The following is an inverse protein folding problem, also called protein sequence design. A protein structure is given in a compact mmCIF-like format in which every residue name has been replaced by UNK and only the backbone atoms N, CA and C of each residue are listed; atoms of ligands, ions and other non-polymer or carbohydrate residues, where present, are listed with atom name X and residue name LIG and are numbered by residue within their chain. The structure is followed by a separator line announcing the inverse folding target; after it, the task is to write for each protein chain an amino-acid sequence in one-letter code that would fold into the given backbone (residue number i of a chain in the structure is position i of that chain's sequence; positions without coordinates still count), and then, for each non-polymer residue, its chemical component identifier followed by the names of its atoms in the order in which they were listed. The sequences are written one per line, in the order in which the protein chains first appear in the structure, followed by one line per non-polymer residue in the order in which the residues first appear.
data_IF_136969082188
#
_entry.id   IF_136969082188
#
_cell.length_a   1.000
_cell.length_b   1.000
_cell.length_c   1.000
_cell.angle_alpha   90.00
_cell.angle_beta   90.00
_cell.angle_gamma   90.00
#
_symmetry.space_group_name_H-M   'P 1'
#
loop_
_entity.id
_entity.type
_entity.pdbx_description
1 polymer ?
#
# COMPACT_ATOMS: atom_id res chain seq x y z
N UNK A 1 12.41 5.21 -15.58
CA UNK A 1 13.19 4.75 -14.33
C UNK A 1 11.81 5.29 -13.06
N UNK A 2 11.28 4.04 -12.32
CA UNK A 2 10.74 4.89 -11.05
C UNK A 2 11.78 4.89 -10.02
N UNK A 3 11.57 5.54 -9.28
CA UNK A 3 11.80 6.53 -7.60
C UNK A 3 11.75 5.22 -7.10
N UNK A 4 13.12 4.33 -6.42
CA UNK A 4 12.93 3.71 -5.23
C UNK A 4 12.43 4.12 -4.31
N UNK A 5 11.43 3.11 -3.81
CA UNK A 5 10.90 3.36 -2.97
C UNK A 5 11.71 3.25 -1.20
N UNK A 6 11.52 3.82 -0.19
CA UNK A 6 11.96 3.59 1.05
C UNK A 6 11.21 3.87 2.04
N UNK A 7 9.96 2.39 2.08
CA UNK A 7 8.37 2.74 3.06
C UNK A 7 8.60 1.83 3.87
N UNK A 8 9.51 0.39 3.65
CA UNK A 8 9.73 -0.40 4.67
C UNK A 8 11.20 0.08 5.90
N UNK A 9 11.99 1.12 5.07
CA UNK A 9 13.30 0.77 6.06
C UNK A 9 13.96 -0.42 5.88
N UNK A 10 13.88 -1.28 5.18
CA UNK A 10 14.47 -2.16 4.56
C UNK A 10 14.74 -2.03 2.68
N UNK A 11 15.76 -2.57 2.53
CA UNK A 11 16.43 -2.43 1.38
C UNK A 11 15.91 -3.51 0.38
N UNK A 12 15.91 -4.38 1.11
CA UNK A 12 15.05 -5.80 0.00
C UNK A 12 13.39 -5.48 0.35
N UNK A 13 13.15 -5.13 1.23
CA UNK A 13 11.79 -5.11 1.40
C UNK A 13 11.32 -4.00 0.36
N UNK A 14 11.89 -2.93 0.18
CA UNK A 14 12.13 -1.62 -0.78
C UNK A 14 12.18 -1.92 -2.07
N UNK A 15 12.90 -2.55 -2.02
CA UNK A 15 13.10 -2.99 -3.99
C UNK A 15 12.16 -3.77 -4.59
N UNK A 16 11.52 -5.11 -3.06
CA UNK A 16 10.35 -5.67 -3.62
C UNK A 16 9.29 -4.76 -3.83
N UNK A 17 8.86 -3.09 -3.19
CA UNK A 17 7.95 -2.77 -3.31
C UNK A 17 8.27 -1.66 -4.72
N UNK A 18 9.62 -1.87 -4.82
CA UNK A 18 9.77 -0.39 -5.96
C UNK A 18 9.15 -1.08 -7.47
N UNK A 19 9.31 -2.70 -7.73
CA UNK A 19 9.15 -3.56 -8.43
C UNK A 19 7.77 -3.64 -8.94
N UNK A 20 6.84 -4.08 -7.72
CA UNK A 20 5.33 -4.79 -7.62
C UNK A 20 4.80 -3.96 -6.92
N UNK A 21 3.70 -3.28 -7.77
CA UNK A 21 2.73 -2.63 -8.05
C UNK A 21 1.92 -3.74 -6.86
N UNK A 22 1.22 -5.05 -6.73
CA UNK A 22 0.49 -5.32 -5.76
C UNK A 22 1.54 -5.20 -4.90
N UNK A 23 2.42 -5.47 -4.48
CA UNK A 23 3.36 -5.55 -3.26
C UNK A 23 3.06 -4.34 -2.38
N UNK A 24 3.48 -2.97 -3.23
CA UNK A 24 2.61 -1.72 -2.68
C UNK A 24 1.74 -1.49 -2.13
N UNK A 25 0.81 -1.71 -3.05
CA UNK A 25 -0.70 -2.03 -2.76
C UNK A 25 -1.15 -2.93 -1.12
N UNK A 26 -0.48 -4.50 -0.96
CA UNK A 26 -0.63 -4.67 -0.04
C UNK A 26 -0.02 -4.23 1.44
N UNK A 27 1.17 -3.68 0.83
CA UNK A 27 1.66 -2.85 2.23
C UNK A 27 0.72 -1.93 3.08
N UNK A 28 0.23 -0.91 1.68
CA UNK A 28 -0.66 -0.17 2.23
C UNK A 28 -2.05 -0.82 2.77
N UNK A 29 -2.73 -2.13 2.12
CA UNK A 29 -3.77 -2.74 3.22
C UNK A 29 -3.78 -3.22 4.49
N UNK A 30 -1.96 -3.27 4.85
CA UNK A 30 -1.39 -3.87 5.95
C UNK A 30 -1.09 -2.30 7.21
N UNK A 31 -0.87 -1.00 6.51
CA UNK A 31 -0.78 0.22 7.06
C UNK A 31 -2.48 0.35 7.86
N UNK A 32 -2.93 -0.54 9.06
CA UNK A 32 -3.88 0.06 9.57
C UNK A 32 -3.36 -0.50 11.25
N UNK A 33 -3.30 0.28 12.27
CA UNK A 33 -3.29 0.22 13.62
C UNK A 33 -1.56 -0.42 13.49
N UNK A 34 -0.87 -0.15 13.10
CA UNK A 34 0.40 -1.31 12.77
C UNK A 34 1.32 -0.21 12.27
N UNK A 35 2.98 -0.45 13.21
CA UNK A 35 4.00 0.64 12.74
C UNK A 35 4.16 0.30 11.17
N UNK A 36 3.88 1.78 10.67
CA UNK A 36 4.41 1.66 8.86
C UNK A 36 5.30 0.69 8.14
N UNK A 37 6.25 1.23 8.70
CA UNK A 37 7.91 0.39 8.48
C UNK A 37 7.33 -1.26 8.24
N UNK A 38 6.80 -1.79 9.26
CA UNK A 38 6.46 -3.23 9.36
C UNK A 38 5.47 -3.81 8.62
N UNK A 39 4.45 -3.07 8.62
CA UNK A 39 3.20 -2.59 7.42
C UNK A 39 3.86 -3.24 5.63
N UNK A 40 4.74 -2.41 5.55
CA UNK A 40 5.48 -2.19 4.00
C UNK A 40 6.51 -3.04 4.18
N UNK A 41 7.32 -3.73 5.09
CA UNK A 41 8.09 -5.21 4.97
C UNK A 41 6.65 -6.62 4.86
N UNK A 42 5.67 -6.69 4.95
CA UNK A 42 4.75 -7.49 5.24
C UNK A 42 4.79 -8.47 3.82
N UNK A 43 4.48 -7.45 2.90
CA UNK A 43 5.15 -8.49 0.91
C UNK A 43 6.20 -8.99 1.33
N UNK A 44 7.46 -8.57 1.19
CA UNK A 44 8.57 -9.24 2.01
C UNK A 44 8.48 -10.70 2.45
N UNK A 45 7.81 -10.29 3.39
CA UNK A 45 7.82 -11.49 4.81
C UNK A 45 6.77 -13.05 3.49
N UNK A 46 6.09 -12.25 3.00
CA UNK A 46 5.37 -13.59 1.85
C UNK A 46 5.95 -13.88 0.90
N UNK A 47 7.09 -13.36 0.38
CA UNK A 47 7.57 -13.55 -0.69
C UNK A 47 8.95 -14.51 -0.54
N UNK A 48 9.40 -14.00 0.81
CA UNK A 48 10.49 -15.16 1.80
C UNK A 48 9.61 -16.41 1.61
N UNK A 49 8.35 -16.58 2.42
CA UNK A 49 7.76 -17.80 3.13
C UNK A 49 7.54 -18.78 1.91
N UNK A 50 6.49 -18.11 0.58
CA UNK A 50 6.32 -18.90 -0.49
C UNK A 50 7.31 -18.74 -1.87
N UNK A 51 8.89 -18.74 -1.45
CA UNK A 51 9.86 -18.77 -2.20
C UNK A 51 9.52 -17.51 -3.66
N UNK A 52 9.12 -16.47 -3.78
CA UNK A 52 8.78 -15.46 -4.63
C UNK A 52 7.21 -14.64 -4.28
N UNK A 53 7.41 -13.26 -5.10
CA UNK A 53 6.00 -12.62 -4.73
C UNK A 53 5.62 -12.64 -5.39
N UNK A 54 4.09 -13.13 -6.13
CA UNK A 54 3.07 -13.62 -7.19
C UNK A 54 1.90 -13.47 -6.42
N UNK A 55 0.67 -12.70 -7.56
CA UNK A 55 -0.66 -12.25 -6.76
C UNK A 55 -1.21 -13.57 -7.35
N UNK A 56 -1.16 -14.43 -8.29
CA UNK A 56 -1.63 -15.75 -8.45
C UNK A 56 -1.65 -16.87 -7.36
N UNK A 57 -0.47 -16.87 -6.90
CA UNK A 57 0.07 -17.86 -5.83
C UNK A 57 -0.33 -17.54 -4.29
N UNK A 58 -0.81 -16.31 -3.82
CA UNK A 58 -1.38 -15.57 -2.76
C UNK A 58 -2.69 -15.67 -3.11
N UNK A 59 -3.77 -15.64 -4.43
CA UNK A 59 -5.18 -15.47 -4.30
C UNK A 59 -5.35 -17.25 -4.47
N UNK A 60 -4.63 -17.99 -4.72
CA UNK A 60 -4.89 -19.10 -5.32
C UNK A 60 -4.35 -20.54 -3.89
N UNK A 61 -3.63 -19.71 -2.69
CA UNK A 61 -3.12 -20.79 -1.89
C UNK A 61 -4.09 -21.05 -0.83
N UNK A 62 -4.53 -22.19 -0.21
CA UNK A 62 -5.29 -22.84 0.74
C UNK A 62 -5.22 -21.40 1.88
N UNK A 63 -6.57 -21.12 2.30
CA UNK A 63 -6.81 -20.20 3.36
C UNK A 63 -6.38 -20.16 4.74
N UNK A 64 -6.07 -21.56 5.03
CA UNK A 64 -5.82 -22.13 6.17
C UNK A 64 -4.12 -21.84 6.41
N UNK A 65 -3.81 -22.81 5.24
CA UNK A 65 -2.27 -22.42 5.18
C UNK A 65 -1.60 -21.10 4.58
N UNK A 66 -2.39 -20.52 4.03
CA UNK A 66 -1.80 -18.96 3.89
C UNK A 66 -1.75 -18.10 5.00
N UNK A 67 -3.05 -18.51 5.67
CA UNK A 67 -3.32 -17.37 7.24
C UNK A 67 -2.03 -18.49 8.13
N UNK A 68 -1.96 -18.95 8.34
CA UNK A 68 -0.28 -19.79 9.00
C UNK A 68 1.00 -19.67 8.49
N UNK A 69 0.89 -19.26 7.57
CA UNK A 69 2.17 -18.88 6.70
C UNK A 69 2.25 -17.01 6.93
N UNK A 70 1.31 -16.77 7.30
CA UNK A 70 0.96 -14.91 7.48
C UNK A 70 0.85 -14.62 9.06
N UNK A 71 1.09 -15.25 9.92
CA UNK A 71 0.87 -15.91 11.90
C UNK A 71 2.48 -16.10 12.10
N UNK A 72 3.00 -17.19 11.24
CA UNK A 72 4.57 -17.32 11.52
C UNK A 72 4.96 -15.94 12.16
N UNK A 73 5.42 -15.90 13.24
CA UNK A 73 6.43 -15.31 13.91
C UNK A 73 7.77 -14.94 13.11
N UNK A 74 8.81 -13.84 13.14
CA UNK A 74 7.64 -11.95 13.44
C UNK A 74 6.46 -12.51 12.10
N UNK A 75 4.88 -11.85 12.16
CA UNK A 75 4.05 -11.72 11.50
C UNK A 75 3.82 -10.96 10.87
N UNK A 76 3.55 -11.16 9.55
CA UNK A 76 3.14 -9.77 9.00
C UNK A 76 2.39 -8.80 8.80
N UNK A 77 1.55 -9.31 9.99
CA UNK A 77 0.80 -7.98 11.01
C UNK A 77 0.52 -8.17 12.30
N UNK A 78 0.59 -7.23 13.64
CA UNK A 78 -0.26 -7.95 14.66
C UNK A 78 -1.52 -8.63 15.00
N UNK A 79 -2.70 -8.78 13.75
CA UNK A 79 -3.80 -9.69 13.53
C UNK A 79 -3.29 -10.42 12.00
N UNK A 80 -2.17 -11.61 12.15
CA UNK A 80 -1.63 -11.26 11.14
C UNK A 80 -2.76 -12.31 9.88
N UNK A 81 -3.46 -13.63 10.87
CA UNK A 81 -4.39 -14.23 10.17
C UNK A 81 -5.69 -13.62 9.31
N UNK A 82 -5.80 -12.91 9.84
CA UNK A 82 -7.13 -11.63 9.57
C UNK A 82 -6.43 -10.58 8.44
N UNK A 83 -5.03 -10.31 8.35
CA UNK A 83 -4.78 -9.66 7.42
C UNK A 83 -4.54 -10.64 6.59
N UNK A 84 -3.66 -12.05 6.34
CA UNK A 84 -3.64 -13.09 4.96
C UNK A 84 -5.15 -12.89 4.64
N UNK A 85 -6.35 -13.34 5.13
CA UNK A 85 -7.55 -13.51 4.54
C UNK A 85 -7.46 -11.96 3.35
N UNK A 86 -7.66 -10.81 4.17
CA UNK A 86 -8.05 -9.71 3.01
C UNK A 86 -6.48 -9.78 2.19
N UNK A 87 -5.29 -10.24 2.15
CA UNK A 87 -4.78 -9.78 0.97
C UNK A 87 -4.71 -11.10 0.04
N UNK A 88 -5.76 -11.91 0.15
CA UNK A 88 -5.86 -13.15 -0.59
C UNK A 88 -7.69 -12.37 -0.96
N UNK A 89 -8.25 -11.40 -0.42
CA UNK A 89 -9.49 -11.08 -1.35
C UNK A 89 -8.71 -9.76 -1.52
N UNK A 90 -7.64 -9.24 -1.87
CA UNK A 90 -7.51 -8.23 -2.83
C UNK A 90 -6.62 -9.08 -3.63
N UNK A 91 -5.96 -9.59 -3.83
CA UNK A 91 -5.36 -10.45 -4.96
C UNK A 91 -6.48 -10.60 -5.76
N UNK A 92 -7.20 -11.84 -5.67
CA UNK A 92 -8.35 -11.93 -6.17
C UNK A 92 -9.21 -10.80 -6.63
N UNK A 93 -8.98 -9.73 -5.95
CA UNK A 93 -10.06 -9.02 -6.67
C UNK A 93 -9.32 -7.74 -7.75
N UNK A 94 -7.78 -7.80 -7.56
CA UNK A 94 -7.34 -7.51 -8.91
C UNK A 94 -7.11 -8.64 -9.98
N UNK A 95 -7.10 -9.76 -9.93
CA UNK A 95 -7.12 -10.83 -10.43
C UNK A 95 -8.50 -10.87 -11.47
N UNK A 96 -9.57 -10.83 -11.13
CA UNK A 96 -11.25 -10.61 -11.57
C UNK A 96 -11.42 -9.09 -11.96
N UNK A 97 -10.75 -8.00 -11.53
CA UNK A 97 -11.25 -6.76 -11.92
C UNK A 97 -10.26 -5.89 -13.00
N UNK A 98 -8.94 -6.03 -12.64
CA UNK A 98 -8.00 -5.73 -13.25
C UNK A 98 -6.97 -7.11 -14.27
N UNK A 99 -7.35 -8.11 -14.36
CA UNK A 99 -6.19 -8.74 -15.08
C UNK A 99 -5.07 -9.56 -14.47
N UNK A 100 -5.38 -9.25 -13.19
CA UNK A 100 -3.87 -9.63 -12.47
C UNK A 100 -2.89 -8.46 -12.40
N UNK A 101 -3.16 -7.27 -13.02
CA UNK A 101 -2.47 -6.43 -13.09
C UNK A 101 -2.81 -5.31 -12.56
N UNK A 102 -2.04 -4.66 -11.56
CA UNK A 102 -2.11 -3.72 -10.52
C UNK A 102 -1.91 -2.32 -11.08
N UNK A 103 -1.31 -2.25 -11.89
CA UNK A 103 -0.86 -0.95 -12.66
C UNK A 103 -2.30 -0.75 -13.32
N UNK A 104 -3.40 -1.48 -13.42
CA UNK A 104 -4.61 -1.10 -14.56
C UNK A 104 -5.42 -0.36 -13.57
N UNK A 105 -5.44 -0.65 -12.46
CA UNK A 105 -6.20 0.69 -11.72
C UNK A 105 -6.21 2.42 -11.63
N UNK A 106 -4.83 2.17 -12.14
CA UNK A 106 -4.59 3.87 -13.13
C UNK A 106 -3.96 4.17 -14.69
N UNK A 107 -4.17 2.88 -15.10
CA UNK A 107 -3.59 2.78 -17.21
C UNK A 107 -4.98 2.05 -17.41
N UNK A 108 -5.64 1.32 -17.15
CA UNK A 108 -6.76 0.47 -18.22
C UNK A 108 -7.82 1.99 -18.68
N UNK A 109 -7.46 2.16 -20.22
CA UNK A 109 -8.76 3.15 -20.36
C UNK A 109 -8.47 4.81 -19.58
N UNK A 110 -7.19 5.20 -19.51
CA UNK A 110 -6.44 6.39 -19.69
C UNK A 110 -7.69 7.09 -18.64
N UNK A 111 -7.33 6.36 -16.76
CA UNK A 111 -8.51 7.32 -16.00
C UNK A 111 -7.90 8.88 -15.45
N UNK A 112 -8.53 9.32 -15.39
CA UNK A 112 -8.93 10.75 -14.59
C UNK A 112 -8.37 10.41 -13.05
N UNK A 113 -8.19 11.60 -12.37
CA UNK A 113 -7.39 11.03 -11.06
C UNK A 113 -8.74 10.75 -10.24
N UNK A 114 -10.10 11.34 -10.51
CA UNK A 114 -11.54 10.70 -9.85
C UNK A 114 -11.89 9.45 -9.88
N UNK A 115 -11.75 8.94 -11.00
CA UNK A 115 -11.90 7.58 -11.42
C UNK A 115 -10.68 6.97 -11.02
N UNK A 116 -9.67 7.01 -11.03
CA UNK A 116 -8.36 6.22 -10.19
C UNK A 116 -8.76 6.41 -8.71
N UNK A 117 -9.35 7.62 -7.94
CA UNK A 117 -9.97 7.61 -7.10
C UNK A 117 -10.67 6.43 -6.42
N UNK A 118 -11.76 6.65 -7.24
CA UNK A 118 -13.21 5.42 -6.99
C UNK A 118 -13.04 4.16 -7.56
N UNK A 119 -11.93 3.88 -8.19
CA UNK A 119 -11.32 2.60 -8.21
C UNK A 119 -10.41 1.93 -7.08
N UNK A 120 -9.60 2.69 -6.46
CA UNK A 120 -8.85 2.67 -5.44
C UNK A 120 -9.51 2.59 -4.19
N UNK A 121 -10.89 2.99 -4.28
CA UNK A 121 -12.04 2.82 -2.90
C UNK A 121 -12.83 1.32 -3.02
N UNK A 122 -12.82 0.72 -4.09
CA UNK A 122 -13.51 0.08 -4.24
C UNK A 122 -13.13 -1.59 -4.05
N UNK A 123 -11.47 -1.45 -3.64
CA UNK A 123 -10.84 -2.45 -3.37
C UNK A 123 -10.73 -3.05 -1.84
N UNK A 124 -11.04 -4.10 -1.90
CA UNK A 124 -11.12 -4.91 -0.62
C UNK A 124 -9.88 -4.09 0.41
N UNK A 125 -10.75 -3.69 1.64
CA UNK A 125 -9.88 -2.96 2.49
C UNK A 125 -9.55 -1.56 2.16
N UNK A 126 -9.76 -0.73 1.70
CA UNK A 126 -9.19 0.29 1.23
C UNK A 126 -10.64 1.61 1.60
N UNK A 127 -10.53 1.80 2.62
CA UNK A 127 -11.35 3.65 3.24
C UNK A 127 -11.03 4.18 2.04
N UNK A 128 -11.91 5.48 1.74
CA UNK A 128 -11.69 6.87 1.52
C UNK A 128 -9.79 7.73 1.90
N UNK A 129 -9.77 7.39 3.23
CA UNK A 129 -8.53 7.64 3.76
C UNK A 129 -7.45 6.81 3.01
N UNK A 130 -7.03 5.55 3.05
CA UNK A 130 -6.20 4.54 2.34
C UNK A 130 -6.05 5.34 0.70
N UNK A 131 -7.22 5.20 0.03
CA UNK A 131 -7.26 5.71 -1.48
C UNK A 131 -6.68 6.62 -1.22
N UNK A 132 -7.29 7.93 -0.62
CA UNK A 132 -6.49 9.02 -1.40
C UNK A 132 -5.12 9.38 -1.01
N UNK A 133 -4.62 8.45 -0.03
CA UNK A 133 -3.25 8.36 0.52
C UNK A 133 -2.46 7.32 -0.57
N UNK A 134 -3.03 6.77 -1.29
CA UNK A 134 -2.32 5.72 -2.13
C UNK A 134 -2.45 6.28 -3.60
N UNK A 135 -3.46 7.12 -3.99
CA UNK A 135 -3.33 8.26 -5.11
C UNK A 135 -2.75 9.19 -5.11
N UNK A 136 -1.95 9.58 -3.67
CA UNK A 136 -0.97 10.83 -3.66
C UNK A 136 0.33 9.69 -3.61
N UNK A 137 0.42 8.96 -3.30
CA UNK A 137 2.15 7.94 -3.31
C UNK A 137 1.73 7.51 -4.79
N UNK A 138 1.08 7.22 -5.51
CA UNK A 138 1.66 7.13 -7.32
C UNK A 138 1.57 8.78 -8.25
N UNK A 139 1.27 9.92 -7.42
CA UNK A 139 1.57 10.66 -7.96
C UNK A 139 2.93 11.26 -8.04
N UNK A 140 3.05 11.31 -6.29
CA UNK A 140 4.34 11.90 -6.23
C UNK A 140 5.69 10.92 -5.91
N UNK A 141 4.91 10.17 -5.85
CA UNK A 141 6.43 8.99 -6.08
C UNK A 141 6.35 8.35 -6.91
N UNK A 142 5.26 7.53 -7.83
CA UNK A 142 5.37 7.07 -9.13
C UNK A 142 5.54 7.73 -10.21
N UNK A 143 5.47 9.31 -10.01
CA UNK A 143 5.18 9.49 -11.62
C UNK A 143 3.50 9.28 -12.37
N UNK A 144 2.53 8.75 -11.50
CA UNK A 144 1.90 8.30 -12.14
C UNK A 144 0.57 9.53 -11.59
N UNK A 145 0.09 10.56 -12.97
CA UNK A 145 -0.32 12.30 -12.49
C UNK A 145 -1.36 12.13 -13.37
N UNK A 146 -2.50 11.24 -13.41
CA UNK A 146 -4.09 11.46 -14.43
C UNK A 146 -4.53 13.09 -13.92
N UNK A 147 -4.68 13.27 -14.79
CA UNK A 147 -5.64 14.82 -14.32
C UNK A 147 -6.66 15.06 -13.19
N UNK A 148 -6.43 15.99 -12.70
CA UNK A 148 -6.78 16.02 -11.32
C UNK A 148 -6.33 15.23 -10.34
N UNK A 149 -5.55 14.47 -10.05
CA UNK A 149 -4.90 13.79 -8.73
C UNK A 149 -4.85 14.57 -8.10
N UNK A 150 -4.29 15.38 -7.59
CA UNK A 150 -4.17 16.16 -6.82
C UNK A 150 -5.11 16.70 -5.57
N UNK A 151 -5.95 17.38 -6.38
CA UNK A 151 -7.22 17.49 -5.97
C UNK A 151 -7.98 16.58 -5.72
N UNK A 152 -8.27 15.07 -6.72
CA UNK A 152 -8.54 13.90 -6.02
C UNK A 152 -8.33 13.33 -4.52
N UNK A 153 -6.76 13.80 -4.08
CA UNK A 153 -5.94 13.16 -3.09
C UNK A 153 -6.47 13.83 -2.37
N UNK A 154 -7.14 14.83 -2.56
CA UNK A 154 -7.23 16.62 -1.47
C UNK A 154 -5.83 16.80 -0.55
N UNK A 155 -6.04 17.13 0.92
CA UNK A 155 -4.87 17.38 1.54
C UNK A 155 -3.38 16.59 1.23
N UNK A 156 -3.47 15.25 1.00
CA UNK A 156 -2.82 14.38 0.84
C UNK A 156 -1.83 14.56 0.02
N UNK A 157 -2.55 15.22 -1.27
CA UNK A 157 -1.67 15.56 -2.65
C UNK A 157 -0.82 17.24 -2.78
N UNK A 158 -1.66 17.89 -1.74
CA UNK A 158 -0.44 19.08 -1.42
C UNK A 158 1.17 18.78 -1.67
N UNK A 159 1.47 19.53 -2.19
CA UNK A 159 3.57 19.56 -2.85
C UNK A 159 4.07 20.36 -1.49
N UNK A 160 5.10 19.90 -1.15
CA UNK A 160 5.89 19.71 0.23
C UNK A 160 5.00 18.63 1.55
N UNK A 161 3.73 18.81 1.11
CA UNK A 161 3.27 18.00 2.61
C UNK A 161 4.07 16.94 3.02
N UNK A 162 3.70 16.45 4.14
CA UNK A 162 4.30 15.29 5.15
C UNK A 162 3.70 14.67 6.08
N UNK A 163 1.94 13.83 5.17
CA UNK A 163 1.02 13.57 5.90
C UNK A 163 1.03 12.24 6.24
N UNK A 164 1.80 11.62 5.22
CA UNK A 164 1.48 10.10 5.08
C UNK A 164 2.66 9.88 4.33
N UNK A 165 1.85 8.49 4.31
CA UNK A 165 3.51 7.02 3.62
C UNK A 165 3.61 7.76 2.21
N UNK A 166 2.94 8.58 1.56
CA UNK A 166 2.83 9.17 0.07
C UNK A 166 4.35 10.15 0.15
N UNK A 167 4.13 11.09 1.27
CA UNK A 167 5.47 12.00 1.55
C UNK A 167 6.93 10.85 2.24
N UNK A 168 6.68 9.99 2.58
CA UNK A 168 7.90 9.39 3.12
C UNK A 168 9.17 8.81 1.63
N UNK A 169 10.25 9.41 1.76
CA UNK A 169 11.10 9.05 0.92
C UNK A 169 12.82 8.53 1.28
N UNK A 170 12.73 8.77 2.34
CA UNK A 170 13.83 8.62 3.30
C UNK A 170 13.87 8.56 4.79
N UNK A 171 14.76 8.56 5.52
CA UNK A 171 14.25 8.51 7.30
C UNK A 171 13.83 9.62 7.97
N UNK A 172 14.45 11.29 7.05
CA UNK A 172 14.25 12.70 7.93
C UNK A 172 12.48 12.50 7.28
N UNK A 173 11.86 12.35 6.07
CA UNK A 173 10.40 12.48 5.40
C UNK A 173 9.68 11.70 6.28
N UNK A 174 10.40 10.28 6.75
CA UNK A 174 9.68 9.06 7.67
C UNK A 174 9.35 10.16 9.34
N UNK A 175 10.26 10.53 9.74
CA UNK A 175 10.64 11.58 10.76
C UNK A 175 9.79 12.57 11.06
N UNK A 176 8.99 13.13 9.83
CA UNK A 176 8.28 14.45 9.79
C UNK A 176 6.70 13.62 9.97
N UNK A 177 6.85 12.93 9.17
CA UNK A 177 5.52 11.96 8.80
C UNK A 177 4.87 11.52 10.41
N UNK A 178 5.75 11.11 10.97
CA UNK A 178 5.60 10.43 12.20
C UNK A 178 5.23 11.69 13.43
N UNK A 179 6.09 12.70 13.26
CA UNK A 179 5.53 14.29 13.97
C UNK A 179 4.45 14.75 13.50
N UNK A 180 4.37 14.84 12.43
CA UNK A 180 2.48 14.82 12.01
C UNK A 180 1.79 14.22 12.67
N UNK A 181 1.35 12.76 12.22
CA UNK A 181 0.49 12.33 13.39
C UNK A 181 0.41 12.12 14.04
N UNK A 182 1.40 12.40 15.23
CA UNK A 182 1.71 12.98 16.93
C UNK A 182 1.06 13.56 17.02
N UNK A 183 1.34 14.75 15.91
CA UNK A 183 0.65 16.02 16.58
C UNK A 183 -0.88 16.08 16.09
N UNK A 184 -1.33 15.28 14.91
CA UNK A 184 -2.94 15.20 14.42
C UNK A 184 -3.50 14.59 15.98
N UNK A 185 -2.58 13.35 15.88
CA UNK A 185 -3.51 12.57 17.03
C UNK A 185 -4.02 13.42 18.70
N UNK A 186 -2.75 14.37 18.76
CA UNK A 186 -2.92 14.82 20.33
C UNK A 186 -3.58 15.98 19.70
N UNK A 187 -3.92 16.89 18.78
CA UNK A 187 -4.98 17.98 18.45
C UNK A 187 -6.27 17.12 18.98
N UNK A 188 -6.82 15.65 18.54
CA UNK A 188 -8.07 14.97 18.06
C UNK A 188 -8.63 14.66 19.49
N UNK A 189 -7.76 15.03 20.77
CA UNK A 189 -7.72 14.72 21.95
C UNK A 189 -8.53 15.71 22.69
N UNK A 190 -8.24 17.08 22.33
CA UNK A 190 -8.65 18.01 22.83
C UNK A 190 -9.86 19.04 22.21
#
# INVERSE_FOLDING_TARGET
MSRKLCLAQDVEADELLTEDHFATLLGMLLDQQYPMEHAFRGPKKIADRMGGFDIHRIAEADQQEFEDLCATPPAIHRYGRSMARRAQDLARYIIENYDGRTENLWKKDKPDGKEVLRRLKDLPGFGEQKAKIFLSLLGKQRGVQPAGWREAAGAYGDEGSRRSVADVTDAETLAQVREFKKQAKAAAKK
#
